data_IF_815180961631
#
_entry.id   IF_815180961631
#
_cell.length_a   1.000
_cell.length_b   1.000
_cell.length_c   1.000
_cell.angle_alpha   90.00
_cell.angle_beta   90.00
_cell.angle_gamma   90.00
#
_symmetry.space_group_name_H-M   'P 1'
#
loop_
_entity.id
_entity.type
_entity.pdbx_description
1 polymer ?
#
# COMPACT_ATOMS: atom_id res chain seq x y z
N UNK A 1 -20.18 69.67 30.00
CA UNK A 1 -19.51 69.25 28.75
C UNK A 1 -18.10 69.18 29.10
N UNK A 2 -17.54 68.01 28.29
CA UNK A 2 -16.45 66.86 29.18
C UNK A 2 -16.00 67.00 27.66
N UNK A 3 -14.28 67.55 27.49
CA UNK A 3 -14.05 67.15 26.54
C UNK A 3 -13.35 65.85 26.21
N UNK A 4 -13.43 65.27 25.03
CA UNK A 4 -12.34 63.71 24.44
C UNK A 4 -11.10 63.85 24.45
N UNK A 5 -10.54 62.29 24.88
CA UNK A 5 -9.16 62.57 24.56
C UNK A 5 -8.54 61.88 23.12
N UNK A 6 -8.11 63.07 22.38
CA UNK A 6 -7.52 62.11 20.85
C UNK A 6 -6.61 61.95 21.80
N UNK A 7 -5.82 60.70 21.51
CA UNK A 7 -4.63 59.60 21.72
C UNK A 7 -4.04 58.86 21.36
N UNK A 8 -5.37 57.67 21.36
CA UNK A 8 -5.15 56.41 21.07
C UNK A 8 -5.17 55.88 19.56
N UNK A 9 -5.84 57.03 18.55
CA UNK A 9 -5.76 56.98 17.16
C UNK A 9 -4.83 57.01 16.23
N UNK A 10 -4.06 57.37 16.84
CA UNK A 10 -2.48 57.64 16.19
C UNK A 10 -1.69 56.63 16.24
N UNK A 11 -2.13 55.82 17.55
CA UNK A 11 -0.70 54.24 17.89
C UNK A 11 -1.52 52.99 16.68
N UNK A 12 -2.71 53.67 16.37
CA UNK A 12 -3.44 51.79 15.95
C UNK A 12 -3.14 52.32 14.36
N UNK A 13 -2.61 53.49 13.97
CA UNK A 13 -2.78 53.49 12.67
C UNK A 13 -1.29 53.35 11.42
N UNK A 14 -0.44 53.47 12.95
CA UNK A 14 0.69 52.95 12.82
C UNK A 14 1.22 51.12 12.72
N UNK A 15 -0.13 50.29 13.18
CA UNK A 15 0.49 48.85 13.82
C UNK A 15 -0.47 48.21 12.42
N UNK A 16 -1.50 48.69 11.64
CA UNK A 16 -1.75 48.33 10.32
C UNK A 16 -1.16 48.50 9.10
N UNK A 17 -0.40 49.59 9.09
CA UNK A 17 0.18 49.36 7.45
C UNK A 17 1.65 48.41 7.66
N UNK A 18 1.75 47.69 8.36
CA UNK A 18 3.02 46.47 8.86
C UNK A 18 2.57 45.40 8.25
N UNK A 19 1.34 44.57 8.28
CA UNK A 19 0.49 43.54 7.73
C UNK A 19 0.46 43.09 6.73
N UNK A 20 1.54 43.44 5.81
CA UNK A 20 0.78 43.41 4.35
C UNK A 20 1.72 42.74 3.00
N UNK A 21 2.56 42.49 3.53
CA UNK A 21 3.63 41.50 2.37
C UNK A 21 4.55 40.28 3.16
N UNK A 22 3.49 39.06 3.12
CA UNK A 22 4.19 37.94 3.53
C UNK A 22 3.68 37.22 1.45
N UNK A 23 5.09 37.52 0.88
CA UNK A 23 4.94 36.77 -0.28
C UNK A 23 5.42 35.14 0.01
N UNK A 24 4.27 34.13 -0.24
CA UNK A 24 4.50 33.09 -0.64
C UNK A 24 5.97 32.59 -1.75
N UNK A 25 6.95 32.54 -0.93
CA UNK A 25 8.37 31.80 -1.37
C UNK A 25 7.83 30.41 -1.73
N UNK A 26 7.27 30.21 -2.90
CA UNK A 26 7.16 28.65 -3.32
C UNK A 26 8.56 28.39 -3.70
N UNK A 27 9.11 27.57 -2.99
CA UNK A 27 10.37 26.76 -3.41
C UNK A 27 10.11 25.94 -4.13
N UNK A 28 10.08 25.97 -5.01
CA UNK A 28 9.54 25.13 -6.74
C UNK A 28 10.67 23.77 -6.17
N UNK A 29 10.25 23.19 -5.97
CA UNK A 29 11.07 21.61 -6.16
C UNK A 29 11.96 21.07 -7.04
N UNK A 30 12.91 21.06 -7.43
CA UNK A 30 14.01 20.72 -8.95
C UNK A 30 13.37 19.45 -8.64
N UNK A 31 12.98 19.17 -10.28
CA UNK A 31 12.14 18.01 -10.20
C UNK A 31 13.89 17.38 -10.59
N UNK A 32 13.73 16.04 -9.93
CA UNK A 32 14.84 15.04 -9.71
C UNK A 32 15.18 14.61 -11.19
N UNK A 33 15.47 14.52 -12.05
CA UNK A 33 15.67 13.53 -13.41
C UNK A 33 15.87 12.72 -13.49
N UNK A 34 16.20 11.92 -12.17
CA UNK A 34 16.48 10.77 -11.97
C UNK A 34 15.63 9.93 -11.62
N UNK A 35 14.22 10.83 -10.89
CA UNK A 35 13.27 9.49 -9.88
C UNK A 35 12.78 8.95 -11.29
N UNK A 36 12.40 7.44 -10.44
CA UNK A 36 11.84 6.58 -11.41
C UNK A 36 10.04 6.62 -11.92
N UNK A 37 10.37 6.51 -13.45
CA UNK A 37 8.94 6.39 -13.88
C UNK A 37 8.07 5.83 -13.21
N UNK A 38 6.85 6.43 -13.49
CA UNK A 38 5.56 6.23 -12.22
C UNK A 38 4.89 5.27 -12.77
N UNK A 39 5.08 5.05 -14.31
CA UNK A 39 4.26 4.03 -15.02
C UNK A 39 3.90 3.06 -14.78
N UNK A 40 5.36 2.23 -13.63
CA UNK A 40 4.93 1.21 -13.04
C UNK A 40 4.30 0.91 -11.57
N UNK A 41 3.47 1.99 -11.34
CA UNK A 41 2.98 2.08 -10.45
C UNK A 41 1.26 2.00 -10.48
N UNK A 42 1.14 1.52 -11.04
CA UNK A 42 -0.51 0.54 -11.76
C UNK A 42 -0.38 -0.85 -10.96
N UNK A 43 -0.67 -0.40 -10.12
CA UNK A 43 -1.30 -1.36 -8.97
C UNK A 43 -2.89 -1.63 -9.36
N UNK A 44 -3.12 -2.52 -10.47
CA UNK A 44 -4.07 -2.98 -11.67
C UNK A 44 -4.50 -3.51 -10.47
N UNK A 45 -6.05 -3.38 -9.92
CA UNK A 45 -7.01 -4.25 -9.34
C UNK A 45 -7.82 -5.05 -10.46
N UNK A 46 -6.64 -6.23 -10.48
CA UNK A 46 -7.34 -7.37 -11.45
C UNK A 46 -6.72 -8.78 -11.46
N UNK A 47 -5.88 -8.88 -10.17
CA UNK A 47 -5.46 -10.67 -9.74
C UNK A 47 -6.76 -11.05 -9.58
N UNK A 48 -7.03 -12.40 -10.21
CA UNK A 48 -8.21 -13.07 -9.82
C UNK A 48 -8.31 -12.99 -8.30
N UNK A 49 -9.85 -12.41 -7.40
CA UNK A 49 -9.65 -12.89 -6.13
C UNK A 49 -9.77 -14.13 -5.79
N UNK A 50 -9.73 -15.10 -6.83
CA UNK A 50 -9.14 -16.72 -6.21
C UNK A 50 -7.63 -16.67 -5.66
N UNK A 51 -8.39 -17.47 -4.43
CA UNK A 51 -7.15 -17.96 -3.56
C UNK A 51 -5.98 -17.98 -4.13
N UNK A 52 -4.88 -17.58 -4.37
CA UNK A 52 -3.76 -17.45 -5.27
C UNK A 52 -2.45 -18.31 -4.44
N UNK A 53 -2.02 -19.07 -4.88
CA UNK A 53 -1.06 -19.65 -4.31
C UNK A 53 0.29 -19.02 -4.50
N UNK A 54 1.33 -17.90 -3.85
CA UNK A 54 2.20 -17.23 -4.16
C UNK A 54 3.59 -18.22 -3.82
N UNK A 55 3.36 -18.74 -2.83
CA UNK A 55 5.04 -19.26 -2.75
C UNK A 55 4.76 -21.16 -1.92
N UNK A 56 6.30 -21.89 -2.15
CA UNK A 56 5.84 -22.94 -1.09
C UNK A 56 7.60 -23.25 -0.97
N UNK A 57 7.74 -23.68 0.44
CA UNK A 57 8.95 -24.17 1.08
C UNK A 57 8.29 -25.37 1.17
N UNK A 58 9.23 -26.53 0.64
CA UNK A 58 9.45 -27.73 1.19
C UNK A 58 10.32 -28.48 1.68
N UNK A 59 10.85 -28.26 2.93
CA UNK A 59 12.19 -29.17 3.54
C UNK A 59 12.18 -30.63 3.54
N UNK A 60 12.92 -31.26 4.02
CA UNK A 60 12.83 -32.87 4.84
C UNK A 60 12.00 -31.96 5.87
N UNK A 61 12.50 -31.09 6.98
CA UNK A 61 12.04 -30.85 8.24
C UNK A 61 10.64 -29.70 8.50
N UNK A 62 10.67 -29.18 7.41
CA UNK A 62 9.67 -27.44 7.29
C UNK A 62 8.80 -27.60 6.06
N UNK A 63 7.87 -28.01 6.23
CA UNK A 63 6.43 -27.39 4.78
C UNK A 63 5.68 -26.22 5.25
N UNK A 64 5.85 -25.11 4.11
CA UNK A 64 5.46 -23.85 3.92
C UNK A 64 4.83 -23.45 2.89
N UNK A 65 3.63 -22.55 2.70
CA UNK A 65 3.10 -22.05 1.85
C UNK A 65 2.61 -20.82 2.33
N UNK A 66 2.80 -19.94 1.24
CA UNK A 66 1.89 -18.59 1.19
C UNK A 66 0.68 -18.39 0.41
N UNK A 67 -0.40 -17.69 0.62
CA UNK A 67 -1.78 -18.24 0.20
C UNK A 67 -2.05 -16.60 0.24
N UNK A 68 -2.24 -15.47 -0.47
CA UNK A 68 -2.88 -14.42 -0.15
C UNK A 68 -1.81 -13.64 0.69
N UNK A 69 -1.10 -13.91 0.24
CA UNK A 69 -0.06 -12.82 1.28
C UNK A 69 0.29 -13.73 2.82
N UNK A 70 -0.16 -14.59 2.98
CA UNK A 70 -0.36 -15.30 4.33
C UNK A 70 0.40 -17.08 4.41
N UNK A 71 1.46 -16.42 5.46
CA UNK A 71 2.01 -17.93 5.58
C UNK A 71 1.03 -19.31 6.25
N UNK A 72 1.12 -19.98 5.85
CA UNK A 72 0.36 -21.19 6.46
C UNK A 72 1.46 -22.46 6.36
N UNK A 73 1.01 -23.47 7.29
CA UNK A 73 1.41 -24.63 7.50
C UNK A 73 0.41 -25.69 7.24
N UNK A 74 0.88 -26.79 6.99
CA UNK A 74 -0.40 -28.14 6.88
C UNK A 74 -0.69 -28.35 8.26
N UNK A 75 -2.39 -28.22 8.41
CA UNK A 75 -2.99 -28.42 9.73
C UNK A 75 -4.07 -26.97 9.64
N UNK A 76 -3.41 -26.02 9.02
CA UNK A 76 -3.61 -24.20 9.74
C UNK A 76 -5.10 -24.21 8.48
N UNK A 77 -5.60 -23.75 9.03
CA UNK A 77 -7.26 -23.08 8.55
C UNK A 77 -6.77 -21.71 7.49
N UNK A 78 -7.20 -20.98 6.85
CA UNK A 78 -7.48 -19.63 6.42
C UNK A 78 -8.48 -19.96 5.45
N UNK A 79 -9.75 -19.16 5.38
CA UNK A 79 -10.28 -18.50 4.66
C UNK A 79 -11.44 -19.86 4.97
N UNK A 80 -11.74 -20.58 5.24
CA UNK A 80 -13.02 -21.61 5.65
C UNK A 80 -12.32 -22.80 4.70
N UNK A 81 -11.15 -23.17 4.67
CA UNK A 81 -10.60 -24.22 4.09
C UNK A 81 -9.28 -24.59 4.78
N UNK A 82 -9.16 -26.16 4.98
CA UNK A 82 -7.98 -26.94 5.57
C UNK A 82 -6.69 -26.80 4.99
N UNK A 83 -5.91 -26.89 5.42
CA UNK A 83 -4.59 -26.76 4.49
C UNK A 83 -4.20 -28.25 4.93
N UNK A 84 -4.65 -29.66 3.98
CA UNK A 84 -4.45 -30.75 3.99
C UNK A 84 -2.59 -31.31 3.81
N UNK A 85 -1.80 -30.78 2.63
CA UNK A 85 -0.46 -31.44 2.05
C UNK A 85 0.01 -30.12 1.63
N UNK A 86 1.40 -29.49 1.93
CA UNK A 86 1.89 -29.43 0.83
C UNK A 86 2.74 -29.29 0.02
N UNK A 87 3.01 -29.48 -1.36
CA UNK A 87 4.05 -29.84 -1.97
C UNK A 87 5.11 -29.05 -2.94
N UNK A 88 5.84 -29.18 -3.65
CA UNK A 88 6.22 -28.37 -4.64
C UNK A 88 5.49 -27.42 -5.70
N UNK A 89 5.09 -26.03 -5.42
CA UNK A 89 4.25 -25.15 -6.08
C UNK A 89 2.59 -25.73 -6.04
N UNK A 90 2.59 -26.57 -5.69
CA UNK A 90 1.19 -26.82 -5.26
C UNK A 90 0.53 -27.44 -3.62
N UNK A 91 -0.64 -27.05 -2.92
CA UNK A 91 -0.86 -26.49 -2.05
C UNK A 91 -2.75 -27.72 -2.08
N UNK A 92 -2.83 -28.83 -1.65
CA UNK A 92 -4.36 -29.37 -1.56
C UNK A 92 -4.51 -28.93 -0.06
N UNK A 93 -6.15 -28.70 -0.67
CA UNK A 93 -7.08 -27.82 0.63
C UNK A 93 -8.39 -28.65 0.36
N UNK A 94 -9.02 -28.16 1.75
CA UNK A 94 -10.32 -28.65 2.00
C UNK A 94 -11.03 -28.18 2.35
N UNK A 95 -11.63 -27.67 1.72
CA UNK A 95 -12.88 -26.98 1.39
C UNK A 95 -14.65 -27.59 2.18
N UNK A 96 -15.53 -26.48 2.48
CA UNK A 96 -17.14 -26.86 2.49
C UNK A 96 -17.30 -27.63 1.26
N UNK A 97 -17.13 -27.43 0.14
CA UNK A 97 -17.47 -28.39 -1.20
C UNK A 97 -16.57 -29.16 -0.98
N UNK A 98 -15.65 -30.00 -0.69
CA UNK A 98 -14.75 -30.97 -0.96
C UNK A 98 -13.15 -30.52 -0.80
N UNK A 99 -13.23 -31.39 -1.74
CA UNK A 99 -11.00 -30.76 -1.57
C UNK A 99 -10.19 -30.54 -2.78
N UNK A 100 -9.47 -29.38 -2.79
CA UNK A 100 -9.16 -28.75 -4.20
C UNK A 100 -7.63 -28.75 -4.17
N UNK A 101 -7.33 -28.72 -5.09
CA UNK A 101 -5.50 -28.02 -5.45
C UNK A 101 -5.25 -26.66 -5.83
N UNK A 102 -4.91 -25.88 -5.11
CA UNK A 102 -4.01 -24.25 -5.16
C UNK A 102 -2.72 -24.97 -6.25
N UNK A 103 -2.97 -24.26 -7.29
CA UNK A 103 -1.43 -24.73 -7.91
C UNK A 103 -1.01 -22.83 -7.88
N UNK A 104 0.85 -23.00 -8.04
CA UNK A 104 1.16 -21.79 -8.18
C UNK A 104 1.03 -21.33 -9.45
N UNK A 105 0.92 -20.00 -10.25
CA UNK A 105 0.66 -19.66 -11.41
C UNK A 105 2.07 -19.36 -11.88
N UNK A 106 2.30 -19.60 -13.35
CA UNK A 106 3.37 -19.18 -13.55
C UNK A 106 3.49 -18.09 -13.85
N UNK A 107 4.54 -17.73 -12.95
CA UNK A 107 5.53 -15.82 -13.25
C UNK A 107 5.03 -15.71 -14.66
N UNK A 108 3.82 -14.95 -15.43
CA UNK A 108 3.98 -13.94 -16.57
C UNK A 108 5.21 -13.19 -16.39
N UNK A 109 5.90 -13.86 -17.21
CA UNK A 109 7.08 -13.08 -17.98
C UNK A 109 6.17 -11.93 -18.94
N UNK A 110 6.57 -10.79 -18.50
CA UNK A 110 6.24 -9.68 -20.01
C UNK A 110 7.11 -9.23 -21.01
N UNK A 111 6.69 -10.00 -22.13
CA UNK A 111 7.54 -10.13 -23.19
C UNK A 111 7.42 -8.54 -23.68
N UNK A 112 8.48 -8.09 -23.54
CA UNK A 112 8.95 -6.52 -24.01
C UNK A 112 8.65 -6.62 -25.90
N UNK A 113 7.07 -5.75 -26.32
CA UNK A 113 7.10 -5.69 -28.00
C UNK A 113 8.61 -5.17 -28.60
#
# INVERSE_FOLDING_TARGET
>A
MRKAPVKLAALAALLTLGAGLTLPCGAAALADPTAPNPRGQAAGPGGDTGSGLTWTRVTENRREAVINGIRVTEGDRLGGARILRIRHGAVEIETASGRDTLRLQPSRIKQAP
#
